data_IF_197704539881
#
_entry.id   IF_197704539881
#
_cell.length_a   1.000
_cell.length_b   1.000
_cell.length_c   1.000
_cell.angle_alpha   90.00
_cell.angle_beta   90.00
_cell.angle_gamma   90.00
#
_symmetry.space_group_name_H-M   'P 1'
#
loop_
_entity.id
_entity.type
_entity.pdbx_description
1 polymer ?
2 non-polymer ?
3 water ?
#
# COMPACT_ATOMS: atom_id res chain seq x y z
N UNK A 2 7.96 8.54 11.17
CA UNK A 2 7.81 7.66 12.32
C UNK A 2 8.11 6.21 11.94
N UNK A 3 7.89 5.87 10.67
CA UNK A 3 8.26 4.56 10.15
C UNK A 3 9.78 4.49 10.00
N UNK A 4 10.38 3.49 10.64
CA UNK A 4 11.83 3.37 10.71
C UNK A 4 12.21 1.98 10.25
N UNK A 5 11.37 1.43 9.38
CA UNK A 5 11.62 0.16 8.77
C UNK A 5 11.58 0.40 7.27
N UNK A 6 12.71 0.24 6.60
CA UNK A 6 12.74 0.35 5.15
C UNK A 6 13.46 -0.84 4.57
N UNK A 7 13.13 -1.14 3.33
CA UNK A 7 13.74 -2.25 2.61
C UNK A 7 15.14 -1.84 2.15
N UNK A 8 16.16 -2.56 2.62
CA UNK A 8 17.53 -2.30 2.19
C UNK A 8 17.72 -2.97 0.84
N UNK A 9 18.37 -2.28 -0.10
CA UNK A 9 18.73 -2.88 -1.38
C UNK A 9 17.56 -3.10 -2.31
N UNK A 10 16.47 -2.37 -2.09
CA UNK A 10 15.29 -2.45 -2.95
C UNK A 10 15.62 -2.25 -4.42
N UNK A 11 15.13 -3.15 -5.26
CA UNK A 11 15.17 -2.94 -6.71
C UNK A 11 13.75 -2.63 -7.17
N UNK A 12 13.47 -1.36 -7.44
CA UNK A 12 12.08 -0.96 -7.72
C UNK A 12 11.53 -1.59 -9.01
N UNK A 13 12.42 -1.99 -9.92
CA UNK A 13 12.00 -2.65 -11.16
C UNK A 13 11.24 -3.94 -10.89
N UNK A 14 11.65 -4.62 -9.83
CA UNK A 14 11.14 -5.94 -9.53
C UNK A 14 9.81 -5.93 -8.79
N UNK A 15 9.28 -4.76 -8.43
CA UNK A 15 7.95 -4.72 -7.80
C UNK A 15 6.87 -4.50 -8.85
N UNK A 16 7.30 -4.38 -10.11
CA UNK A 16 6.38 -4.19 -11.21
C UNK A 16 5.37 -5.32 -11.27
N UNK A 17 4.13 -5.00 -11.62
CA UNK A 17 3.15 -6.04 -11.86
C UNK A 17 1.92 -5.99 -10.97
N UNK A 18 1.19 -7.10 -10.94
CA UNK A 18 -0.07 -7.19 -10.20
C UNK A 18 0.15 -7.32 -8.71
N UNK A 19 -0.69 -6.64 -7.93
CA UNK A 19 -0.67 -6.76 -6.50
C UNK A 19 -2.10 -6.73 -5.96
N UNK A 20 -2.28 -7.30 -4.77
CA UNK A 20 -3.59 -7.31 -4.10
C UNK A 20 -3.42 -6.69 -2.73
N UNK A 21 -4.32 -5.79 -2.35
CA UNK A 21 -4.30 -5.20 -1.01
C UNK A 21 -4.92 -6.16 0.01
N UNK A 22 -4.10 -7.07 0.54
CA UNK A 22 -4.63 -8.13 1.40
C UNK A 22 -5.06 -7.57 2.77
N UNK A 23 -4.31 -6.61 3.29
CA UNK A 23 -4.63 -5.96 4.56
C UNK A 23 -4.22 -4.49 4.53
N UNK A 24 -4.95 -3.67 5.28
CA UNK A 24 -4.56 -2.27 5.46
C UNK A 24 -4.75 -1.85 6.91
N UNK A 25 -3.97 -0.85 7.34
CA UNK A 25 -4.12 -0.35 8.69
C UNK A 25 -3.89 1.14 8.68
N UNK A 26 -4.42 1.83 9.67
CA UNK A 26 -4.18 3.27 9.76
C UNK A 26 -4.05 3.74 11.19
N UNK A 27 -3.45 4.92 11.34
CA UNK A 27 -3.16 5.46 12.65
C UNK A 27 -4.42 6.04 13.26
N UNK A 28 -5.40 6.30 12.41
CA UNK A 28 -6.66 6.89 12.84
C UNK A 28 -7.81 6.19 12.15
N UNK A 29 -8.85 5.85 12.92
CA UNK A 29 -9.98 5.08 12.41
C UNK A 29 -10.60 5.76 11.20
N UNK A 30 -10.74 7.08 11.27
CA UNK A 30 -11.37 7.87 10.23
C UNK A 30 -10.70 7.73 8.85
N UNK A 31 -9.46 7.26 8.81
CA UNK A 31 -8.73 7.17 7.55
C UNK A 31 -9.19 5.98 6.71
N UNK A 32 -9.79 4.99 7.35
CA UNK A 32 -10.21 3.77 6.66
C UNK A 32 -11.64 3.39 6.97
N UNK A 33 -12.29 4.16 7.86
CA UNK A 33 -13.60 3.82 8.42
C UNK A 33 -14.72 3.77 7.38
N UNK A 34 -14.96 4.90 6.73
CA UNK A 34 -15.96 4.92 5.66
C UNK A 34 -15.44 4.17 4.42
N UNK A 35 -16.34 3.63 3.61
CA UNK A 35 -15.93 2.96 2.38
C UNK A 35 -15.30 3.98 1.44
N UNK A 36 -15.78 5.22 1.53
CA UNK A 36 -15.26 6.30 0.71
C UNK A 36 -14.14 7.06 1.42
N UNK A 37 -13.62 6.48 2.52
CA UNK A 37 -12.50 7.10 3.22
C UNK A 37 -11.34 7.43 2.27
N UNK A 38 -10.69 8.57 2.48
CA UNK A 38 -9.69 9.06 1.52
C UNK A 38 -8.52 8.12 1.30
N UNK A 39 -8.12 7.36 2.33
CA UNK A 39 -6.94 6.51 2.23
C UNK A 39 -7.30 5.05 2.10
N UNK A 40 -8.58 4.77 1.89
CA UNK A 40 -9.01 3.39 1.65
C UNK A 40 -8.88 3.15 0.15
N UNK A 41 -7.76 2.55 -0.24
CA UNK A 41 -7.47 2.34 -1.66
C UNK A 41 -7.05 0.91 -1.89
N UNK A 42 -7.36 0.41 -3.09
CA UNK A 42 -7.06 -0.97 -3.41
C UNK A 42 -6.08 -0.98 -4.55
N UNK A 43 -4.87 -1.47 -4.28
CA UNK A 43 -3.82 -1.43 -5.28
C UNK A 43 -4.08 -2.47 -6.36
N UNK A 44 -3.82 -2.08 -7.62
CA UNK A 44 -4.02 -2.99 -8.75
C UNK A 44 -2.69 -3.41 -9.36
N UNK A 45 -1.83 -2.43 -9.59
CA UNK A 45 -0.62 -2.71 -10.37
C UNK A 45 0.42 -1.66 -10.06
N UNK A 46 1.68 -2.07 -10.02
CA UNK A 46 2.77 -1.13 -9.86
C UNK A 46 3.57 -1.10 -11.15
N UNK A 47 3.86 0.11 -11.62
CA UNK A 47 4.54 0.27 -12.90
C UNK A 47 5.70 1.24 -12.73
N UNK A 48 6.83 0.73 -12.22
CA UNK A 48 8.01 1.60 -12.13
C UNK A 48 8.42 2.11 -13.50
N UNK A 49 8.89 3.36 -13.57
CA UNK A 49 9.27 3.97 -14.83
C UNK A 49 10.78 3.86 -14.98
N UNK A 50 11.29 3.94 -16.21
CA UNK A 50 12.74 3.82 -16.41
C UNK A 50 13.56 4.75 -15.50
N UNK A 51 13.13 6.00 -15.34
CA UNK A 51 13.83 6.93 -14.46
C UNK A 51 13.75 6.51 -12.98
N UNK A 52 12.90 5.54 -12.67
CA UNK A 52 12.83 5.01 -11.31
C UNK A 52 11.71 5.59 -10.47
N UNK A 53 10.79 6.31 -11.09
CA UNK A 53 9.56 6.72 -10.39
C UNK A 53 8.63 5.52 -10.35
N UNK A 54 7.53 5.64 -9.60
CA UNK A 54 6.62 4.53 -9.46
C UNK A 54 5.19 4.96 -9.74
N UNK A 55 4.64 4.62 -10.91
CA UNK A 55 3.22 4.90 -11.10
C UNK A 55 2.39 3.76 -10.52
N UNK A 56 1.27 4.13 -9.91
CA UNK A 56 0.47 3.18 -9.18
C UNK A 56 -0.93 3.19 -9.77
N UNK A 57 -1.43 2.02 -10.13
CA UNK A 57 -2.82 1.90 -10.56
C UNK A 57 -3.61 1.35 -9.37
N UNK A 58 -4.73 1.99 -9.03
CA UNK A 58 -5.52 1.56 -7.87
C UNK A 58 -7.00 1.84 -8.11
N UNK A 59 -7.86 1.32 -7.24
CA UNK A 59 -9.26 1.73 -7.23
C UNK A 59 -9.62 2.35 -5.92
N UNK A 60 -10.62 3.23 -5.96
CA UNK A 60 -11.12 3.86 -4.76
C UNK A 60 -12.62 4.00 -4.89
N UNK A 61 -13.34 3.81 -3.78
CA UNK A 61 -14.75 4.11 -3.79
C UNK A 61 -14.91 5.62 -3.68
N UNK A 62 -15.55 6.21 -4.67
CA UNK A 62 -15.76 7.65 -4.73
C UNK A 62 -17.13 7.93 -5.31
N UNK A 63 -17.98 8.62 -4.55
CA UNK A 63 -19.31 8.99 -5.01
C UNK A 63 -20.10 7.80 -5.54
N UNK A 64 -20.46 6.89 -4.63
CA UNK A 64 -21.21 5.67 -4.94
C UNK A 64 -20.75 4.92 -6.18
N UNK A 65 -19.43 4.84 -6.37
CA UNK A 65 -18.87 4.10 -7.51
C UNK A 65 -17.45 3.70 -7.20
N UNK A 66 -16.96 2.67 -7.89
CA UNK A 66 -15.58 2.23 -7.73
C UNK A 66 -14.78 2.80 -8.89
N UNK A 67 -13.93 3.79 -8.58
CA UNK A 67 -13.21 4.51 -9.63
C UNK A 67 -11.78 4.02 -9.78
N UNK A 68 -11.26 4.05 -11.01
CA UNK A 68 -9.84 3.80 -11.25
C UNK A 68 -9.05 5.08 -11.03
N UNK A 69 -8.00 5.00 -10.24
CA UNK A 69 -7.09 6.13 -10.10
C UNK A 69 -5.72 5.68 -10.58
N UNK A 70 -4.97 6.63 -11.11
CA UNK A 70 -3.60 6.37 -11.52
C UNK A 70 -2.76 7.51 -10.96
N UNK A 71 -1.81 7.18 -10.10
CA UNK A 71 -0.99 8.21 -9.47
C UNK A 71 0.49 7.90 -9.60
N UNK A 72 1.33 8.91 -9.41
CA UNK A 72 2.76 8.74 -9.58
C UNK A 72 3.46 9.11 -8.29
N UNK A 73 4.26 8.18 -7.77
CA UNK A 73 5.10 8.48 -6.63
C UNK A 73 6.49 8.73 -7.17
N UNK A 74 7.04 9.90 -6.85
CA UNK A 74 8.31 10.31 -7.41
C UNK A 74 9.45 9.76 -6.56
N UNK A 75 10.52 9.36 -7.21
CA UNK A 75 11.67 8.82 -6.48
C UNK A 75 12.35 9.90 -5.65
N UNK A 76 13.09 9.45 -4.64
CA UNK A 76 13.97 10.33 -3.88
C UNK A 76 15.37 9.71 -3.86
N UNK A 77 16.29 10.34 -3.15
CA UNK A 77 17.64 9.79 -3.02
C UNK A 77 17.67 8.47 -2.24
N UNK A 78 16.59 8.17 -1.52
CA UNK A 78 16.51 6.89 -0.82
C UNK A 78 15.68 5.95 -1.68
N UNK A 79 16.26 4.80 -2.06
CA UNK A 79 15.56 3.92 -2.99
C UNK A 79 14.20 3.42 -2.47
N UNK A 80 14.04 3.29 -1.15
CA UNK A 80 12.79 2.75 -0.61
C UNK A 80 11.75 3.83 -0.28
N UNK A 81 12.06 5.08 -0.62
CA UNK A 81 11.20 6.19 -0.23
C UNK A 81 10.79 7.04 -1.43
N UNK A 82 9.48 7.27 -1.57
CA UNK A 82 8.93 8.02 -2.70
C UNK A 82 8.04 9.14 -2.21
N UNK A 83 7.79 10.11 -3.07
CA UNK A 83 6.99 11.27 -2.70
C UNK A 83 5.77 11.37 -3.58
N UNK A 84 4.62 11.57 -2.97
CA UNK A 84 3.42 11.90 -3.73
C UNK A 84 3.13 13.39 -3.59
N UNK A 85 3.17 14.10 -4.72
CA UNK A 85 2.88 15.53 -4.73
C UNK A 85 1.43 15.78 -4.35
N UNK A 86 1.22 16.55 -3.30
CA UNK A 86 -0.12 16.91 -2.84
C UNK A 86 -0.10 18.27 -2.12
N UNK A 87 -1.21 18.61 -1.46
CA UNK A 87 -1.29 19.82 -0.65
C UNK A 87 -0.22 19.82 0.44
N UNK A 88 0.11 18.62 0.89
CA UNK A 88 1.15 18.39 1.88
C UNK A 88 2.12 17.37 1.32
N UNK A 89 3.36 17.39 1.79
CA UNK A 89 4.32 16.38 1.36
C UNK A 89 4.01 15.07 2.08
N UNK A 90 3.76 14.03 1.30
CA UNK A 90 3.51 12.71 1.87
C UNK A 90 4.51 11.72 1.31
N UNK A 91 5.08 10.91 2.20
CA UNK A 91 6.09 9.93 1.79
C UNK A 91 5.48 8.54 1.69
N UNK A 92 5.91 7.81 0.67
CA UNK A 92 5.58 6.40 0.54
C UNK A 92 6.86 5.64 0.84
N UNK A 93 6.79 4.69 1.76
CA UNK A 93 7.97 3.91 2.13
C UNK A 93 7.73 2.44 1.85
N UNK A 94 8.68 1.79 1.19
CA UNK A 94 8.64 0.32 1.09
C UNK A 94 9.35 -0.25 2.31
N UNK A 95 8.61 -0.97 3.14
CA UNK A 95 9.18 -1.51 4.38
C UNK A 95 9.91 -2.82 4.12
N UNK A 96 9.35 -3.63 3.23
CA UNK A 96 9.86 -4.97 3.03
C UNK A 96 9.18 -5.60 1.85
N UNK A 97 9.93 -6.36 1.06
CA UNK A 97 9.30 -7.17 0.00
C UNK A 97 10.20 -8.35 -0.36
N UNK A 98 9.62 -9.39 -0.96
CA UNK A 98 10.43 -10.46 -1.53
C UNK A 98 10.14 -10.53 -3.02
N UNK A 99 9.44 -9.50 -3.50
CA UNK A 99 9.13 -9.32 -4.92
C UNK A 99 8.15 -10.32 -5.51
N UNK A 100 8.27 -11.58 -5.12
CA UNK A 100 7.48 -12.64 -5.76
C UNK A 100 6.21 -12.99 -5.00
N UNK A 101 6.12 -12.56 -3.73
CA UNK A 101 4.96 -12.92 -2.90
C UNK A 101 4.30 -11.74 -2.19
N UNK A 102 5.10 -10.90 -1.53
CA UNK A 102 4.51 -9.81 -0.73
C UNK A 102 5.30 -8.50 -0.79
N UNK A 103 4.61 -7.42 -0.47
CA UNK A 103 5.24 -6.13 -0.33
C UNK A 103 4.51 -5.35 0.74
N UNK A 104 5.29 -4.79 1.67
CA UNK A 104 4.70 -4.00 2.74
C UNK A 104 5.07 -2.54 2.50
N UNK A 105 4.09 -1.64 2.54
CA UNK A 105 4.41 -0.23 2.38
C UNK A 105 3.56 0.60 3.32
N UNK A 106 4.02 1.82 3.55
CA UNK A 106 3.29 2.75 4.41
C UNK A 106 3.27 4.11 3.71
N UNK A 107 2.22 4.89 3.92
CA UNK A 107 2.22 6.28 3.46
C UNK A 107 2.05 7.17 4.68
N UNK A 108 2.92 8.16 4.83
CA UNK A 108 2.90 8.99 6.02
C UNK A 108 2.96 10.47 5.69
N UNK A 109 2.37 11.29 6.54
CA UNK A 109 2.52 12.74 6.41
C UNK A 109 3.78 13.23 7.12
N UNK A 115 0.71 13.47 13.00
CA UNK A 115 1.40 12.46 12.21
C UNK A 115 0.47 11.30 11.89
N UNK A 116 -0.01 11.26 10.65
CA UNK A 116 -0.96 10.22 10.25
C UNK A 116 -0.30 9.23 9.29
N UNK A 117 -0.84 8.02 9.24
CA UNK A 117 -0.14 6.89 8.65
C UNK A 117 -1.13 5.86 8.15
N UNK A 118 -0.91 5.35 6.92
CA UNK A 118 -1.67 4.22 6.41
C UNK A 118 -0.69 3.22 5.81
N UNK A 119 -0.88 1.94 6.13
CA UNK A 119 0.03 0.93 5.60
C UNK A 119 -0.76 -0.23 5.02
N UNK A 120 -0.12 -0.96 4.11
CA UNK A 120 -0.77 -2.12 3.55
C UNK A 120 0.16 -3.31 3.41
N UNK A 121 -0.45 -4.50 3.39
CA UNK A 121 0.24 -5.70 3.04
C UNK A 121 -0.25 -6.06 1.66
N UNK A 122 0.62 -5.94 0.65
CA UNK A 122 0.29 -6.37 -0.72
C UNK A 122 0.77 -7.79 -0.96
N UNK A 123 0.00 -8.57 -1.71
CA UNK A 123 0.41 -9.92 -2.11
C UNK A 123 0.20 -10.09 -3.63
N UNK A 124 0.90 -11.04 -4.23
CA UNK A 124 0.83 -11.22 -5.69
C UNK A 124 -0.43 -11.94 -6.16
N UNK A 125 -1.06 -12.69 -5.25
CA UNK A 125 -2.16 -13.58 -5.63
C UNK A 125 -3.32 -13.41 -4.65
N UNK A 126 -4.55 -13.74 -5.09
CA UNK A 126 -5.72 -13.60 -4.21
C UNK A 126 -5.81 -14.79 -3.26
N UNK A 127 -4.85 -14.88 -2.34
CA UNK A 127 -4.80 -15.93 -1.34
C UNK A 127 -4.43 -15.26 -0.05
N UNK A 128 -4.89 -15.80 1.07
CA UNK A 128 -4.48 -15.26 2.35
C UNK A 128 -3.10 -15.83 2.69
N UNK A 129 -2.10 -14.95 2.73
CA UNK A 129 -0.74 -15.35 3.03
C UNK A 129 -0.48 -15.05 4.50
N UNK A 130 -0.59 -16.07 5.34
CA UNK A 130 -0.39 -15.91 6.78
C UNK A 130 1.01 -15.38 7.10
N UNK A 131 1.98 -15.74 6.26
CA UNK A 131 3.36 -15.29 6.45
C UNK A 131 3.55 -13.81 6.12
N UNK A 132 2.92 -13.35 5.05
CA UNK A 132 2.93 -11.94 4.72
C UNK A 132 2.23 -11.16 5.83
N UNK A 133 1.10 -11.68 6.30
CA UNK A 133 0.35 -11.03 7.37
C UNK A 133 1.11 -10.94 8.69
N UNK A 134 1.86 -11.99 9.05
CA UNK A 134 2.68 -11.95 10.27
C UNK A 134 3.74 -10.86 10.16
N UNK A 135 4.32 -10.73 8.97
CA UNK A 135 5.35 -9.71 8.76
C UNK A 135 4.73 -8.32 8.85
N UNK A 136 3.57 -8.16 8.23
CA UNK A 136 2.79 -6.93 8.35
C UNK A 136 2.51 -6.60 9.82
N UNK A 137 1.98 -7.57 10.57
CA UNK A 137 1.65 -7.28 11.96
C UNK A 137 2.90 -6.96 12.77
N UNK A 138 3.98 -7.72 12.54
CA UNK A 138 5.26 -7.45 13.23
C UNK A 138 5.74 -6.03 12.93
N UNK A 139 5.66 -5.64 11.66
CA UNK A 139 6.11 -4.32 11.25
C UNK A 139 5.31 -3.23 11.95
N UNK A 140 4.02 -3.49 12.16
CA UNK A 140 3.12 -2.47 12.68
C UNK A 140 3.05 -2.38 14.20
N UNK A 141 3.62 -3.35 14.89
CA UNK A 141 3.52 -3.32 16.35
C UNK A 141 4.30 -2.14 16.91
N UNK A 142 5.26 -1.67 16.14
CA UNK A 142 5.96 -0.43 16.46
C UNK A 142 4.97 0.73 16.41
N UNK A 143 4.22 0.78 15.31
CA UNK A 143 3.41 1.93 14.92
C UNK A 143 2.09 2.06 15.71
N UNK A 144 1.61 3.30 15.89
CA UNK A 144 0.35 3.53 16.62
C UNK A 144 -0.86 3.41 15.69
N UNK A 145 -1.18 2.19 15.28
CA UNK A 145 -2.32 1.95 14.40
C UNK A 145 -3.56 1.77 15.26
N UNK A 146 -4.72 2.14 14.72
CA UNK A 146 -5.97 2.03 15.48
C UNK A 146 -7.13 1.44 14.67
N UNK A 147 -6.87 1.15 13.40
CA UNK A 147 -7.82 0.39 12.60
C UNK A 147 -7.04 -0.53 11.66
N UNK A 148 -7.48 -1.77 11.51
CA UNK A 148 -6.84 -2.73 10.63
C UNK A 148 -7.93 -3.49 9.91
N UNK A 149 -7.82 -3.59 8.60
CA UNK A 149 -8.78 -4.34 7.78
C UNK A 149 -8.05 -5.44 7.04
N UNK A 150 -8.69 -6.59 6.90
CA UNK A 150 -8.15 -7.58 5.97
C UNK A 150 -9.25 -8.21 5.14
N UNK A 151 -8.84 -8.80 4.00
CA UNK A 151 -9.82 -9.22 3.00
C UNK A 151 -9.69 -10.70 2.66
N UNK A 152 -10.82 -11.31 2.31
CA UNK A 152 -10.86 -12.74 1.95
C UNK A 152 -10.62 -12.88 0.45
N UNK A 153 -10.33 -14.12 -0.03
CA UNK A 153 -9.96 -14.21 -1.45
C UNK A 153 -11.12 -13.88 -2.39
N UNK A 154 -12.35 -14.00 -1.91
CA UNK A 154 -13.50 -13.67 -2.75
C UNK A 154 -13.50 -12.15 -2.96
N UNK A 155 -13.29 -11.41 -1.87
CA UNK A 155 -13.24 -9.95 -1.93
C UNK A 155 -12.10 -9.44 -2.79
N UNK A 156 -10.96 -10.13 -2.73
CA UNK A 156 -9.76 -9.68 -3.44
C UNK A 156 -9.97 -9.72 -4.95
N UNK A 157 -10.94 -10.51 -5.40
CA UNK A 157 -11.21 -10.62 -6.82
C UNK A 157 -12.33 -9.71 -7.28
N UNK A 158 -12.83 -8.87 -6.37
CA UNK A 158 -13.91 -7.93 -6.72
C UNK A 158 -13.42 -6.48 -6.76
N UNK A 159 -14.05 -5.67 -7.60
CA UNK A 159 -13.79 -4.23 -7.65
C UNK A 159 -14.04 -3.58 -6.29
N UNK A 160 -13.01 -2.93 -5.75
CA UNK A 160 -13.11 -2.28 -4.43
C UNK A 160 -13.41 -3.27 -3.30
N UNK A 161 -13.07 -4.53 -3.53
CA UNK A 161 -13.17 -5.57 -2.48
C UNK A 161 -14.57 -5.74 -1.89
N UNK A 162 -15.59 -5.47 -2.70
CA UNK A 162 -16.94 -5.58 -2.20
C UNK A 162 -17.32 -7.04 -1.90
#
# INVERSE_FOLDING_TARGET
LIVTQTMKGLDIQKVAGTWYSLAMAASDISLLDAQSAPLRVYVEELKPTPEGDLEILLQKWENDECAQKKIIAEKTKIPAVFKIDALNENKVLVLDTDYKKYLLFCMENSAEPEQSLVCQCLVRTPEVDDEALEKFDKALKALPMHIRLSFNPTQLEEQCHI
#
